data_IF_136929034246
#
_entry.id   IF_136929034246
#
_cell.length_a   1.000
_cell.length_b   1.000
_cell.length_c   1.000
_cell.angle_alpha   90.00
_cell.angle_beta   90.00
_cell.angle_gamma   90.00
#
_symmetry.space_group_name_H-M   'P 1'
#
loop_
_entity.id
_entity.type
_entity.pdbx_description
1 polymer ?
#
# COMPACT_ATOMS: atom_id res chain seq x y z
N UNK A 1 -42.44 -1.24 18.42
CA UNK A 1 -42.20 -1.90 17.30
C UNK A 1 -41.29 -0.54 15.94
N UNK A 2 -41.07 0.43 16.23
CA UNK A 2 -41.12 1.42 15.72
C UNK A 2 -39.42 2.06 15.48
N UNK A 3 -39.02 1.55 16.86
CA UNK A 3 -37.53 2.10 16.37
C UNK A 3 -36.06 1.63 15.74
N UNK A 4 -36.47 0.05 15.49
CA UNK A 4 -35.37 -0.40 14.70
C UNK A 4 -35.80 -0.48 12.87
N UNK A 5 -36.76 0.29 13.04
CA UNK A 5 -36.70 0.91 11.58
C UNK A 5 -35.85 2.26 11.22
N UNK A 6 -35.68 2.96 12.35
CA UNK A 6 -35.24 4.43 12.28
C UNK A 6 -33.80 3.93 12.15
N UNK A 7 -33.36 3.32 12.79
CA UNK A 7 -31.76 2.81 13.04
C UNK A 7 -31.24 2.53 12.12
N UNK A 8 -32.22 1.16 10.72
CA UNK A 8 -31.15 0.61 9.73
C UNK A 8 -31.26 1.62 8.67
N UNK A 9 -32.71 2.73 9.22
CA UNK A 9 -32.42 4.01 8.08
C UNK A 9 -30.85 4.90 8.19
N UNK A 10 -31.12 4.69 9.35
CA UNK A 10 -30.01 5.94 9.91
C UNK A 10 -28.61 5.08 9.27
N UNK A 11 -28.12 4.46 9.27
CA UNK A 11 -27.48 3.30 8.98
C UNK A 11 -27.01 3.45 7.98
N UNK A 12 -28.51 3.28 7.05
CA UNK A 12 -28.67 3.19 5.45
C UNK A 12 -27.68 4.47 4.80
N UNK A 13 -28.43 5.72 5.25
CA UNK A 13 -28.15 6.96 4.95
C UNK A 13 -27.12 7.29 5.23
N UNK A 14 -26.12 6.84 6.43
CA UNK A 14 -24.72 6.92 6.87
C UNK A 14 -23.80 6.08 5.42
N UNK A 15 -24.23 4.91 4.95
CA UNK A 15 -23.43 4.37 4.30
C UNK A 15 -23.63 5.21 2.97
N UNK A 16 -24.41 5.70 2.08
CA UNK A 16 -24.55 6.31 1.20
C UNK A 16 -23.61 8.23 1.29
N UNK A 17 -23.84 8.38 2.32
CA UNK A 17 -23.04 9.55 2.87
C UNK A 17 -21.74 8.98 2.63
N UNK A 18 -20.82 7.85 3.06
CA UNK A 18 -19.63 7.30 2.90
C UNK A 18 -19.45 7.43 1.46
N UNK A 19 -19.83 6.56 0.66
CA UNK A 19 -19.74 6.70 -0.39
C UNK A 19 -19.67 8.07 -1.16
N UNK A 20 -20.42 8.82 -0.47
CA UNK A 20 -19.91 10.22 -1.24
C UNK A 20 -18.53 11.05 -1.31
N UNK A 21 -18.28 10.50 0.43
CA UNK A 21 -16.86 11.14 0.70
C UNK A 21 -15.78 10.83 0.19
N UNK A 22 -15.47 8.96 -0.11
CA UNK A 22 -14.53 8.88 -0.96
C UNK A 22 -14.17 9.49 -2.32
N UNK A 23 -15.21 10.40 -2.78
CA UNK A 23 -15.07 11.28 -3.65
C UNK A 23 -14.97 12.42 -3.59
N UNK A 24 -14.81 13.11 -2.72
CA UNK A 24 -14.12 14.64 -2.30
C UNK A 24 -12.61 14.57 -1.87
N UNK A 25 -11.31 14.21 -2.32
CA UNK A 25 -10.49 14.95 -2.49
C UNK A 25 -9.88 15.94 -2.81
N UNK A 26 -9.61 16.68 -1.92
CA UNK A 26 -9.30 18.05 -1.75
C UNK A 26 -7.54 18.08 -2.55
N UNK A 27 -7.84 18.36 -4.07
CA UNK A 27 -6.37 18.55 -4.56
C UNK A 27 -6.80 19.93 -5.27
N UNK A 28 -5.87 20.99 -5.01
CA UNK A 28 -5.86 22.43 -5.46
C UNK A 28 -7.40 23.29 -5.81
N UNK A 29 -7.43 24.30 -4.69
CA UNK A 29 -8.34 25.25 -4.61
C UNK A 29 -7.97 26.32 -5.57
N UNK A 30 -6.71 26.30 -6.22
CA UNK A 30 -6.60 26.82 -7.36
C UNK A 30 -6.35 26.56 -9.08
N UNK A 31 -7.37 24.70 -9.14
CA UNK A 31 -7.65 24.51 -10.49
C UNK A 31 -9.43 24.94 -10.65
N UNK A 32 -9.73 25.92 -9.64
CA UNK A 32 -11.55 25.33 -9.88
C UNK A 32 -12.34 26.36 -10.37
N UNK A 33 -11.47 27.65 -11.82
CA UNK A 33 -11.88 28.27 -12.68
C UNK A 33 -12.80 27.22 -14.31
N UNK A 34 -12.16 26.25 -14.69
CA UNK A 34 -12.66 25.93 -15.83
C UNK A 34 -13.67 24.86 -15.38
N UNK A 35 -15.06 24.91 -15.17
CA UNK A 35 -15.84 23.88 -15.40
C UNK A 35 -16.97 24.26 -16.52
N UNK A 36 -16.38 23.38 -17.71
CA UNK A 36 -16.96 23.77 -18.97
C UNK A 36 -17.55 22.00 -18.04
N UNK A 37 -19.23 21.74 -18.86
CA UNK A 37 -20.15 20.98 -18.61
C UNK A 37 -20.07 20.15 -19.00
N UNK A 38 -19.22 18.77 -18.44
CA UNK A 38 -19.11 17.52 -19.07
C UNK A 38 -20.59 16.86 -18.44
N UNK A 39 -21.50 15.84 -19.54
CA UNK A 39 -23.03 15.88 -19.38
C UNK A 39 -22.66 14.50 -18.49
N UNK A 40 -23.70 14.43 -17.46
CA UNK A 40 -23.94 13.16 -16.63
C UNK A 40 -24.76 12.37 -17.18
N UNK A 41 -24.31 11.42 -18.33
CA UNK A 41 -24.74 10.21 -18.55
C UNK A 41 -24.41 9.08 -17.87
N UNK A 42 -25.58 8.98 -16.65
CA UNK A 42 -25.51 7.96 -15.98
C UNK A 42 -25.00 6.92 -16.04
N UNK A 43 -23.83 6.35 -15.70
CA UNK A 43 -23.54 5.38 -16.38
C UNK A 43 -24.53 4.39 -16.12
N UNK A 44 -24.46 3.41 -17.47
CA UNK A 44 -25.29 1.96 -17.36
C UNK A 44 -25.08 1.35 -15.97
N UNK A 45 -25.78 0.91 -15.30
CA UNK A 45 -26.23 0.87 -13.98
C UNK A 45 -25.15 -0.64 -14.03
N UNK A 46 -23.49 -0.55 -13.86
CA UNK A 46 -22.99 -1.86 -13.09
C UNK A 46 -23.36 -1.90 -11.86
N UNK A 47 -23.85 -2.90 -11.77
CA UNK A 47 -24.08 -3.29 -10.72
C UNK A 47 -22.74 -3.90 -9.82
N UNK A 48 -22.55 -3.64 -8.63
CA UNK A 48 -21.15 -4.37 -7.67
C UNK A 48 -21.94 -5.06 -6.89
N UNK A 49 -20.99 -6.37 -7.37
CA UNK A 49 -22.13 -7.64 -6.98
C UNK A 49 -22.07 -7.69 -5.61
N UNK A 50 -23.25 -7.46 -4.80
CA UNK A 50 -23.69 -7.21 -3.40
C UNK A 50 -22.73 -7.44 -2.37
N UNK A 51 -21.64 -8.84 -2.31
CA UNK A 51 -20.93 -9.18 -1.69
C UNK A 51 -19.51 -7.88 -1.28
N UNK A 52 -19.41 -7.23 -2.34
CA UNK A 52 -18.82 -6.00 -2.55
C UNK A 52 -19.01 -5.04 -1.22
N UNK A 53 -20.26 -4.13 -1.47
CA UNK A 53 -21.58 -3.77 -0.78
C UNK A 53 -21.70 -4.06 0.72
N UNK A 54 -21.67 -5.30 0.81
CA UNK A 54 -22.69 -5.59 1.84
C UNK A 54 -22.01 -6.13 2.95
N UNK A 55 -20.85 -7.52 2.55
CA UNK A 55 -20.35 -8.46 3.01
C UNK A 55 -18.84 -7.88 3.57
N UNK A 56 -18.93 -7.55 5.31
CA UNK A 56 -17.77 -7.43 5.92
C UNK A 56 -16.57 -8.28 5.47
N UNK A 57 -16.79 -9.80 5.07
CA UNK A 57 -16.07 -10.89 5.13
C UNK A 57 -16.16 -11.69 3.85
N UNK A 58 -16.04 -12.16 2.94
CA UNK A 58 -15.98 -13.19 2.17
C UNK A 58 -15.48 -14.79 2.27
N UNK A 59 -16.72 -15.25 1.75
CA UNK A 59 -17.15 -17.13 1.62
C UNK A 59 -15.41 -17.02 0.78
N UNK A 60 -15.37 -18.19 0.48
CA UNK A 60 -14.47 -19.22 -0.25
C UNK A 60 -14.99 -18.92 -2.19
N UNK A 61 -16.44 -18.52 -1.87
CA UNK A 61 -17.00 -18.67 -3.33
C UNK A 61 -17.20 -17.07 -3.59
N UNK A 62 -17.23 -16.01 -2.65
CA UNK A 62 -17.49 -14.96 -2.83
C UNK A 62 -15.88 -14.18 -3.59
N UNK A 63 -15.28 -14.70 -2.95
CA UNK A 63 -13.54 -14.86 -3.41
C UNK A 63 -13.17 -15.31 -4.40
N UNK A 64 -13.96 -16.08 -5.22
CA UNK A 64 -13.59 -16.68 -6.52
C UNK A 64 -14.60 -15.41 -7.24
N UNK A 65 -15.69 -15.53 -7.41
CA UNK A 65 -16.72 -14.17 -7.85
C UNK A 65 -15.99 -13.14 -7.79
N UNK A 66 -15.01 -12.67 -6.73
CA UNK A 66 -14.61 -11.49 -6.51
C UNK A 66 -12.79 -11.11 -7.74
N UNK A 67 -12.78 -12.70 -7.83
CA UNK A 67 -12.20 -12.38 -9.36
C UNK A 67 -12.31 -12.68 -10.24
N UNK A 68 -13.05 -13.03 -10.40
CA UNK A 68 -13.87 -13.28 -12.06
C UNK A 68 -14.19 -11.55 -12.20
N UNK A 69 -14.74 -11.28 -11.53
CA UNK A 69 -15.65 -9.56 -11.36
C UNK A 69 -14.49 -8.86 -11.88
N UNK A 70 -13.18 -8.39 -10.78
CA UNK A 70 -12.16 -7.67 -11.08
C UNK A 70 -11.42 -8.16 -12.23
N UNK A 71 -11.75 -9.47 -12.64
CA UNK A 71 -10.72 -9.73 -13.97
C UNK A 71 -11.48 -9.30 -15.33
N UNK A 72 -13.20 -9.17 -14.97
CA UNK A 72 -14.09 -8.87 -16.26
C UNK A 72 -13.92 -7.36 -16.27
N UNK A 73 -13.70 -6.71 -14.80
CA UNK A 73 -13.90 -5.02 -15.11
C UNK A 73 -12.32 -5.07 -16.00
N UNK A 74 -11.23 -5.38 -15.70
CA UNK A 74 -9.72 -4.90 -15.95
C UNK A 74 -10.08 -5.32 -17.56
N UNK A 75 -10.68 -6.24 -18.01
CA UNK A 75 -10.59 -6.72 -19.46
C UNK A 75 -11.63 -5.90 -20.18
N UNK A 76 -12.41 -5.22 -19.65
CA UNK A 76 -13.65 -4.21 -20.11
C UNK A 76 -12.91 -3.22 -20.29
N UNK A 77 -12.10 -2.37 -19.29
CA UNK A 77 -10.48 -1.33 -18.95
C UNK A 77 -10.02 -1.11 -20.12
N UNK A 78 -9.36 -2.11 -20.76
CA UNK A 78 -8.62 -2.49 -21.81
C UNK A 78 -9.05 -2.64 -22.86
N UNK A 79 -10.46 -3.00 -23.29
CA UNK A 79 -11.49 -2.91 -24.38
C UNK A 79 -12.44 -1.41 -24.74
N UNK A 80 -12.09 -0.58 -23.80
CA UNK A 80 -12.65 0.72 -23.84
C UNK A 80 -14.38 0.05 -23.31
N UNK A 81 -14.49 -0.76 -22.92
CA UNK A 81 -16.18 -0.91 -22.47
C UNK A 81 -16.23 -0.47 -20.82
N UNK A 82 -17.81 -0.51 -21.03
CA UNK A 82 -18.88 0.02 -19.99
C UNK A 82 -18.03 -0.54 -18.32
N UNK A 83 -17.28 -0.15 -17.37
CA UNK A 83 -16.34 -0.40 -16.19
C UNK A 83 -17.10 0.53 -15.20
N UNK A 84 -17.06 -0.13 -13.84
CA UNK A 84 -17.27 0.73 -12.79
C UNK A 84 -16.24 1.65 -12.18
N UNK A 85 -15.07 2.04 -12.69
CA UNK A 85 -14.74 2.92 -12.75
C UNK A 85 -15.49 3.96 -12.87
N UNK A 86 -15.07 5.59 -12.13
CA UNK A 86 -15.21 6.49 -12.42
C UNK A 86 -14.86 6.92 -13.78
N UNK A 87 -15.47 8.19 -14.00
CA UNK A 87 -14.38 8.49 -15.67
C UNK A 87 -13.45 8.85 -15.47
N UNK A 88 -13.11 10.13 -14.13
CA UNK A 88 -11.86 10.46 -13.92
C UNK A 88 -10.89 9.60 -13.61
N UNK A 89 -11.23 8.19 -13.01
CA UNK A 89 -10.30 7.33 -12.44
C UNK A 89 -9.62 6.44 -14.00
N UNK A 90 -10.83 6.27 -14.99
CA UNK A 90 -10.04 5.74 -16.46
C UNK A 90 -9.13 6.74 -16.50
N UNK A 91 -9.26 8.05 -16.89
CA UNK A 91 -8.45 8.89 -17.41
C UNK A 91 -6.94 8.61 -16.84
N UNK A 92 -7.10 8.56 -15.20
CA UNK A 92 -5.93 8.67 -14.27
C UNK A 92 -5.12 7.56 -14.86
N UNK A 93 -5.95 6.33 -15.05
CA UNK A 93 -5.47 4.73 -14.82
C UNK A 93 -4.62 4.56 -16.45
N UNK A 94 -5.71 5.22 -17.39
CA UNK A 94 -4.53 5.47 -18.75
C UNK A 94 -2.94 6.26 -18.81
N UNK A 95 -3.32 6.83 -18.07
CA UNK A 95 -2.03 7.78 -18.18
C UNK A 95 -0.91 7.18 -17.00
N UNK A 96 -1.18 5.91 -16.44
CA UNK A 96 -0.26 5.44 -15.15
C UNK A 96 0.60 5.07 -16.12
N UNK A 97 2.18 5.93 -15.61
CA UNK A 97 2.87 5.01 -15.95
C UNK A 97 3.70 3.93 -15.38
N UNK A 98 3.32 3.23 -14.27
CA UNK A 98 3.49 2.14 -13.65
C UNK A 98 2.08 1.67 -13.39
N UNK A 99 2.30 0.38 -13.45
CA UNK A 99 1.12 -0.79 -12.84
C UNK A 99 0.43 -0.26 -11.49
N UNK A 100 -0.93 -0.25 -11.65
CA UNK A 100 -1.66 0.15 -10.60
C UNK A 100 -2.25 -1.04 -9.89
N UNK A 101 -2.77 -1.41 -9.10
CA UNK A 101 -3.38 -2.85 -8.29
C UNK A 101 -4.93 -2.81 -7.62
N UNK A 102 -6.00 -3.16 -8.08
CA UNK A 102 -7.25 -3.44 -7.83
C UNK A 102 -7.47 -3.41 -6.49
N UNK A 103 -8.79 -2.53 -6.18
CA UNK A 103 -8.94 -2.28 -4.60
C UNK A 103 -10.46 -2.61 -4.74
N UNK A 104 -11.21 -3.50 -5.28
CA UNK A 104 -12.57 -3.85 -5.06
C UNK A 104 -13.29 -4.16 -3.79
N UNK A 105 -11.57 -4.93 -2.75
CA UNK A 105 -12.11 -5.25 -1.39
C UNK A 105 -11.10 -4.70 -0.63
N UNK A 106 -10.63 -3.26 -0.42
CA UNK A 106 -10.00 -2.62 0.87
C UNK A 106 -8.99 -3.07 0.90
N UNK A 107 -7.93 -3.71 0.23
CA UNK A 107 -6.42 -4.07 -0.09
C UNK A 107 -5.88 -3.24 -0.50
N UNK A 108 -5.78 -1.80 -0.01
CA UNK A 108 -5.09 -0.63 -0.14
C UNK A 108 -3.68 -0.97 1.18
N UNK A 109 -4.13 -1.40 1.55
CA UNK A 109 -2.59 -1.72 3.01
C UNK A 109 -1.85 -2.92 2.49
N UNK A 110 -2.43 -3.34 1.42
CA UNK A 110 -1.28 -4.55 0.96
C UNK A 110 -0.80 -4.35 -0.73
N UNK A 111 -1.40 -3.39 -1.32
CA UNK A 111 -1.34 -2.91 -2.42
C UNK A 111 -0.27 -1.85 -2.08
N UNK A 112 -0.05 -1.16 -1.27
CA UNK A 112 0.72 0.07 -1.02
C UNK A 112 1.94 -0.32 -0.23
N UNK A 113 2.35 -1.88 0.15
CA UNK A 113 3.54 -2.62 0.97
C UNK A 113 4.10 -3.32 -0.61
N UNK A 114 3.02 -4.20 -1.47
CA UNK A 114 3.80 -4.76 -3.01
C UNK A 114 4.16 -3.15 -3.68
N UNK A 115 3.53 -2.62 -4.03
CA UNK A 115 4.29 -1.12 -4.72
C UNK A 115 5.21 -0.63 -3.92
N UNK A 116 5.57 -0.53 -2.80
CA UNK A 116 6.99 0.19 -2.45
C UNK A 116 7.87 -1.56 -2.54
N UNK A 117 7.60 -2.59 -2.21
CA UNK A 117 8.40 -3.63 -1.80
C UNK A 117 9.01 -4.00 -3.69
N UNK A 118 7.96 -4.14 -4.66
CA UNK A 118 8.56 -3.78 -6.56
C UNK A 118 9.22 -2.79 -6.71
N UNK A 119 9.49 -1.98 -6.13
CA UNK A 119 10.16 -0.62 -6.55
C UNK A 119 12.27 -0.40 -5.78
N UNK A 120 12.09 -1.73 -4.95
CA UNK A 120 13.49 -1.92 -4.21
C UNK A 120 13.99 -2.61 -5.37
N UNK A 121 15.25 -1.88 -5.59
CA UNK A 121 16.58 -3.30 -6.65
C UNK A 121 16.98 -4.15 -5.99
N UNK A 122 17.09 -4.68 -4.89
CA UNK A 122 17.09 -5.96 -3.98
C UNK A 122 16.52 -6.62 -4.07
N UNK A 123 15.25 -6.23 -3.74
CA UNK A 123 14.25 -7.03 -3.67
C UNK A 123 13.95 -7.44 -5.10
N UNK A 124 14.02 -6.92 -6.03
CA UNK A 124 13.76 -7.40 -7.21
C UNK A 124 15.08 -8.28 -7.50
N UNK A 125 16.35 -8.05 -7.54
CA UNK A 125 17.45 -8.55 -7.54
C UNK A 125 17.76 -10.63 -6.83
N UNK A 126 16.57 -10.13 -5.98
CA UNK A 126 16.63 -11.22 -4.76
C UNK A 126 15.44 -12.27 -5.44
N UNK A 127 14.51 -11.55 -6.07
CA UNK A 127 13.46 -12.64 -6.98
C UNK A 127 13.86 -13.26 -7.42
N UNK A 128 14.89 -12.41 -8.61
CA UNK A 128 15.76 -12.96 -9.90
C UNK A 128 16.29 -14.25 -9.41
N UNK A 129 17.24 -13.85 -8.51
CA UNK A 129 18.20 -15.04 -7.78
C UNK A 129 17.66 -16.18 -7.24
N UNK A 130 16.35 -16.14 -6.84
CA UNK A 130 15.69 -17.34 -5.89
C UNK A 130 14.28 -17.84 -6.54
N UNK A 131 13.83 -17.24 -7.97
CA UNK A 131 12.66 -17.87 -8.45
C UNK A 131 12.28 -19.53 -9.13
N UNK A 132 14.23 -20.19 -9.05
CA UNK A 132 14.46 -21.31 -9.81
C UNK A 132 14.30 -22.44 -8.75
N UNK A 133 14.27 -21.43 -7.45
CA UNK A 133 14.75 -22.62 -6.29
C UNK A 133 13.49 -22.84 -5.14
N UNK A 134 12.58 -21.77 -5.44
CA UNK A 134 11.92 -21.19 -4.21
C UNK A 134 10.47 -21.19 -5.22
N UNK A 135 9.19 -21.59 -4.30
CA UNK A 135 7.79 -21.31 -5.10
C UNK A 135 7.44 -20.18 -4.92
N UNK A 136 8.35 -19.76 -3.59
CA UNK A 136 7.53 -18.47 -3.29
C UNK A 136 8.02 -17.30 -4.20
N UNK A 137 9.09 -17.41 -4.71
CA UNK A 137 9.96 -16.56 -4.96
C UNK A 137 9.78 -16.67 -6.77
N UNK A 138 9.26 -17.78 -7.14
CA UNK A 138 8.58 -17.80 -8.60
C UNK A 138 7.35 -17.29 -8.70
N UNK A 139 6.12 -17.44 -7.93
CA UNK A 139 4.95 -16.73 -7.91
C UNK A 139 5.16 -14.73 -7.34
N UNK A 140 5.85 -14.53 -6.82
CA UNK A 140 6.40 -13.64 -6.83
C UNK A 140 6.80 -12.63 -8.14
N UNK A 141 7.70 -13.64 -8.91
CA UNK A 141 8.03 -13.30 -10.25
C UNK A 141 7.41 -13.33 -11.20
N UNK A 142 6.25 -14.07 -10.89
CA UNK A 142 5.34 -14.55 -12.04
C UNK A 142 4.26 -12.88 -12.11
N UNK A 143 4.02 -12.76 -10.48
CA UNK A 143 3.20 -11.69 -10.52
C UNK A 143 3.65 -10.14 -10.74
N UNK A 144 5.12 -9.82 -10.05
CA UNK A 144 5.81 -8.81 -11.56
C UNK A 144 5.88 -8.57 -12.53
N UNK A 145 6.32 -10.22 -13.35
CA UNK A 145 6.04 -9.68 -14.30
C UNK A 145 5.04 -9.68 -15.59
N UNK A 146 3.59 -9.80 -14.42
CA UNK A 146 2.42 -9.49 -15.40
C UNK A 146 2.10 -8.12 -14.62
N UNK A 147 2.54 -7.34 -13.42
CA UNK A 147 2.73 -6.10 -13.40
C UNK A 147 3.32 -5.15 -14.28
N UNK A 148 4.28 -5.74 -15.06
CA UNK A 148 5.61 -4.78 -15.61
C UNK A 148 4.11 -4.70 -17.30
N UNK A 149 3.63 -5.57 -17.29
CA UNK A 149 2.69 -5.90 -18.97
C UNK A 149 1.31 -4.70 -18.86
N UNK A 150 1.22 -4.78 -17.94
CA UNK A 150 0.03 -4.21 -17.63
C UNK A 150 -0.32 -2.76 -16.94
N UNK A 151 -1.57 -1.61 -17.15
CA UNK A 151 -1.50 -1.06 -16.44
C UNK A 151 -2.56 -0.98 -15.03
N UNK A 152 -3.52 -1.74 -14.79
CA UNK A 152 -3.85 -2.78 -14.02
C UNK A 152 -3.72 -4.01 -13.58
N UNK A 153 -3.64 -4.42 -12.06
CA UNK A 153 -3.68 -6.29 -12.33
C UNK A 153 -4.67 -6.16 -11.41
N UNK A 154 -4.81 -7.54 -11.65
CA UNK A 154 -5.96 -8.39 -10.05
C UNK A 154 -4.89 -8.96 -9.25
N UNK A 155 -4.53 -8.87 -8.20
CA UNK A 155 -3.68 -9.09 -7.29
C UNK A 155 -4.60 -10.26 -6.74
N UNK A 156 -5.77 -10.75 -6.59
CA UNK A 156 -6.42 -11.46 -5.46
C UNK A 156 -5.89 -12.72 -5.96
N UNK A 157 -5.59 -13.32 -7.68
CA UNK A 157 -5.14 -14.89 -7.61
C UNK A 157 -3.88 -14.97 -6.97
N UNK A 158 -2.95 -14.02 -6.25
CA UNK A 158 -2.21 -14.27 -6.29
C UNK A 158 -1.52 -14.40 -4.59
N UNK A 159 -3.16 -13.43 -4.01
CA UNK A 159 -3.53 -13.14 -2.43
C UNK A 159 -3.57 -15.02 -1.99
N UNK A 160 -4.35 -15.34 -2.85
CA UNK A 160 -5.51 -16.48 -2.65
C UNK A 160 -4.22 -17.53 -2.56
N UNK A 161 -3.16 -17.24 -4.03
CA UNK A 161 -2.07 -18.56 -3.49
C UNK A 161 -1.46 -18.45 -2.86
N UNK A 162 -0.92 -16.84 -1.94
CA UNK A 162 -0.43 -17.19 -0.90
C UNK A 162 -0.76 -17.26 0.40
N UNK A 163 -2.40 -17.46 0.68
CA UNK A 163 -2.68 -17.68 1.74
C UNK A 163 -3.18 -19.44 1.59
N UNK A 164 -3.08 -19.87 0.68
CA UNK A 164 -3.11 -21.68 0.47
C UNK A 164 -1.90 -21.89 1.31
N UNK A 165 -0.40 -21.20 1.00
CA UNK A 165 0.47 -21.79 0.82
C UNK A 165 1.49 -21.05 2.17
N UNK A 166 1.10 -20.12 2.93
CA UNK A 166 1.52 -19.32 3.90
C UNK A 166 0.32 -19.11 4.89
N UNK A 167 0.99 -19.28 6.12
CA UNK A 167 0.24 -19.08 7.52
C UNK A 167 0.54 -17.06 7.15
N UNK A 168 -0.34 -16.53 6.93
CA UNK A 168 -0.75 -15.09 6.70
C UNK A 168 -0.74 -14.45 7.90
N UNK A 169 -0.61 -13.63 8.34
CA UNK A 169 -0.62 -12.80 9.88
C UNK A 169 -1.95 -11.86 9.20
N UNK A 170 -2.67 -11.47 8.40
CA UNK A 170 -4.02 -10.86 7.74
C UNK A 170 -4.99 -11.83 7.59
N UNK A 171 -6.10 -11.79 7.41
CA UNK A 171 -6.61 -12.68 6.10
C UNK A 171 -7.36 -11.70 4.95
N UNK A 172 -7.38 -12.68 3.75
CA UNK A 172 -7.24 -12.38 3.11
C UNK A 172 -9.13 -12.02 2.65
N UNK A 173 -10.01 -12.29 3.43
CA UNK A 173 -11.45 -12.16 3.10
C UNK A 173 -11.67 -11.34 4.22
N UNK A 174 -10.96 -10.73 4.63
CA UNK A 174 -11.31 -9.67 5.38
C UNK A 174 -11.26 -8.24 4.54
N UNK A 175 -12.38 -7.14 4.27
CA UNK A 175 -12.23 -6.14 3.56
C UNK A 175 -10.93 -5.00 4.22
N UNK A 176 -10.52 -5.12 5.30
CA UNK A 176 -9.70 -4.44 6.38
C UNK A 176 -8.45 -5.13 7.00
N UNK A 177 -7.05 -4.39 6.81
CA UNK A 177 -6.00 -5.11 7.40
C UNK A 177 -4.82 -4.00 7.75
N UNK A 178 -3.50 -4.25 7.97
CA UNK A 178 -2.97 -3.54 8.94
C UNK A 178 -1.88 -3.69 7.98
N UNK A 179 -0.91 -2.73 7.35
CA UNK A 179 0.34 -2.69 7.20
C UNK A 179 1.44 -3.27 7.78
N UNK A 180 1.54 -3.52 9.06
CA UNK A 180 2.26 -4.62 9.97
C UNK A 180 2.31 -5.86 9.21
N UNK A 181 0.68 -5.78 9.02
CA UNK A 181 0.44 -7.64 9.20
C UNK A 181 1.58 -7.80 7.86
N UNK A 182 1.11 -7.27 6.63
CA UNK A 182 1.92 -7.81 5.33
C UNK A 182 3.15 -7.77 5.39
N UNK A 183 4.08 -6.64 6.14
CA UNK A 183 4.93 -6.58 6.02
C UNK A 183 5.89 -8.25 7.05
N UNK A 184 5.31 -7.91 8.23
CA UNK A 184 5.37 -9.36 8.78
C UNK A 184 5.19 -10.57 8.16
N UNK A 185 4.24 -10.70 7.94
CA UNK A 185 4.00 -11.99 7.04
C UNK A 185 4.93 -12.39 5.60
N UNK A 186 5.82 -11.09 4.75
CA UNK A 186 6.56 -11.27 4.15
C UNK A 186 7.76 -11.58 4.54
N UNK A 187 8.23 -10.84 5.86
CA UNK A 187 9.52 -10.93 6.73
C UNK A 187 9.52 -12.53 6.95
N UNK A 188 8.12 -13.22 7.81
CA UNK A 188 8.51 -14.68 7.90
C UNK A 188 8.96 -15.92 6.45
N UNK A 189 8.15 -14.94 5.42
CA UNK A 189 7.90 -15.78 4.41
C UNK A 189 10.05 -15.90 3.53
N UNK A 190 10.65 -14.69 3.87
CA UNK A 190 11.38 -14.85 3.33
C UNK A 190 12.74 -15.17 4.34
N UNK A 191 12.01 -14.97 5.65
CA UNK A 191 13.02 -15.90 6.67
C UNK A 191 13.24 -17.40 6.10
N UNK A 192 11.77 -18.19 6.22
CA UNK A 192 11.62 -19.28 6.32
C UNK A 192 12.39 -19.70 4.89
N UNK A 193 12.18 -19.09 3.58
CA UNK A 193 13.59 -19.39 2.55
C UNK A 193 14.91 -18.75 2.39
N UNK A 194 15.26 -18.85 3.36
CA UNK A 194 16.93 -18.57 3.79
C UNK A 194 17.55 -17.12 3.07
N UNK A 195 16.33 -16.18 3.49
CA UNK A 195 15.99 -15.29 2.46
C UNK A 195 16.18 -13.77 3.55
N UNK A 196 17.20 -13.47 3.94
CA UNK A 196 17.35 -11.91 4.93
C UNK A 196 17.37 -10.99 4.30
N UNK A 197 16.63 -9.86 3.33
CA UNK A 197 16.26 -8.97 2.13
C UNK A 197 16.00 -7.71 3.15
N UNK A 198 15.00 -8.12 4.23
CA UNK A 198 14.47 -6.87 4.95
C UNK A 198 14.88 -6.77 6.18
N UNK A 199 15.11 -6.05 7.05
CA UNK A 199 15.36 -6.07 8.65
C UNK A 199 13.64 -5.32 9.07
N UNK A 200 12.83 -5.77 9.70
CA UNK A 200 11.52 -5.25 9.88
C UNK A 200 12.38 -4.73 11.26
N UNK A 201 12.65 -3.23 11.61
CA UNK A 201 12.75 -2.68 12.79
C UNK A 201 10.93 -2.14 13.18
N UNK A 202 10.99 -3.20 14.35
CA UNK A 202 9.52 -2.68 14.58
C UNK A 202 9.89 -3.45 16.29
N UNK A 203 9.24 -2.17 17.46
CA UNK A 203 9.78 -2.56 18.85
C UNK A 203 9.06 -4.01 19.31
N UNK A 204 10.42 -4.32 19.89
CA UNK A 204 9.44 -5.68 21.15
C UNK A 204 10.41 -5.22 22.15
N UNK A 205 9.27 -5.47 23.58
CA UNK A 205 9.21 -4.95 24.94
C UNK A 205 8.42 -4.19 24.99
N UNK A 206 6.66 -4.39 24.80
CA UNK A 206 6.46 -5.80 25.03
C UNK A 206 7.27 -6.69 23.53
N UNK A 207 8.29 -7.72 23.56
CA UNK A 207 9.70 -8.48 23.58
C UNK A 207 11.08 -7.87 23.48
N UNK A 208 11.45 -7.53 24.81
CA UNK A 208 12.41 -6.08 24.65
C UNK A 208 13.72 -6.19 24.51
N UNK A 209 14.31 -7.10 23.61
CA UNK A 209 15.70 -7.27 23.38
C UNK A 209 16.59 -5.92 22.82
N UNK A 210 16.09 -5.53 21.62
CA UNK A 210 16.50 -4.45 20.69
C UNK A 210 15.42 -3.47 20.05
N UNK A 211 15.91 -2.58 19.84
CA UNK A 211 15.36 -1.00 19.91
C UNK A 211 15.08 -0.16 18.99
N UNK A 212 13.93 0.54 19.32
CA UNK A 212 13.72 1.42 18.34
C UNK A 212 13.52 2.55 19.23
N UNK A 213 13.99 3.97 18.42
CA UNK A 213 13.70 5.37 19.11
C UNK A 213 12.56 5.69 18.98
N UNK A 214 12.31 6.29 20.70
CA UNK A 214 10.89 6.94 20.82
C UNK A 214 11.17 8.13 19.98
N UNK A 215 9.39 8.51 20.38
CA UNK A 215 9.14 9.88 19.49
C UNK A 215 9.93 10.74 20.86
N UNK A 216 10.63 11.42 20.17
CA UNK A 216 11.07 12.87 20.68
C UNK A 216 9.98 13.99 20.39
N UNK A 217 9.22 14.38 20.91
CA UNK A 217 8.55 15.97 20.84
C UNK A 217 9.70 16.87 19.56
N UNK A 218 9.95 16.98 18.36
CA UNK A 218 10.79 18.03 17.55
C UNK A 218 12.11 17.73 17.32
N UNK A 219 11.98 16.01 17.33
CA UNK A 219 13.43 15.57 16.83
C UNK A 219 13.47 14.81 15.20
N UNK A 220 14.76 15.74 14.36
CA UNK A 220 14.52 15.05 12.97
C UNK A 220 15.03 13.78 12.87
N UNK A 221 14.80 12.95 12.04
CA UNK A 221 15.18 11.34 11.57
C UNK A 221 16.73 11.60 12.17
N UNK A 222 17.83 12.39 11.36
CA UNK A 222 18.67 12.29 11.83
C UNK A 222 19.04 11.87 13.48
N UNK A 223 18.43 12.80 14.11
CA UNK A 223 18.95 12.58 15.58
C UNK A 223 18.62 10.68 16.02
N UNK A 224 17.71 10.70 14.89
CA UNK A 224 16.78 8.91 15.31
C UNK A 224 17.66 7.89 14.79
N UNK A 225 18.45 8.12 13.75
CA UNK A 225 19.49 7.12 13.16
C UNK A 225 20.67 7.01 14.24
N UNK A 226 20.94 8.21 15.05
CA UNK A 226 22.01 8.01 16.25
C UNK A 226 21.93 7.07 16.77
N UNK A 227 20.76 7.23 17.49
CA UNK A 227 19.83 5.95 18.17
C UNK A 227 19.65 4.37 18.08
N UNK A 228 19.78 4.73 16.41
CA UNK A 228 19.45 3.11 15.28
C UNK A 228 20.69 2.52 15.71
N UNK A 229 22.28 3.18 15.53
CA UNK A 229 23.43 3.06 15.40
C UNK A 229 23.50 2.13 16.90
N UNK A 230 23.20 2.23 17.94
CA UNK A 230 23.10 1.63 19.62
C UNK A 230 22.63 0.38 19.35
N UNK A 231 21.29 0.00 18.57
CA UNK A 231 20.81 -0.54 19.07
C UNK A 231 20.97 -2.03 17.99
N UNK A 232 20.82 -1.63 16.25
CA UNK A 232 20.99 -3.02 15.95
C UNK A 232 22.18 -3.50 15.88
N UNK A 233 22.27 -4.60 16.64
CA UNK A 233 23.73 -5.54 16.52
C UNK A 233 23.57 -5.95 15.37
N UNK A 234 22.81 -6.92 14.56
CA UNK A 234 22.82 -7.56 13.48
C UNK A 234 22.40 -7.18 12.53
N UNK A 235 23.39 -6.13 11.31
CA UNK A 235 22.65 -5.46 10.45
C UNK A 235 23.66 -6.41 9.40
N UNK A 236 24.19 -7.01 9.24
CA UNK A 236 25.28 -7.68 8.45
C UNK A 236 24.71 -8.03 6.96
N UNK A 237 23.86 -8.25 6.99
CA UNK A 237 23.00 -9.00 5.54
C UNK A 237 22.03 -7.93 5.42
N UNK A 238 21.29 -7.43 5.72
CA UNK A 238 20.04 -6.50 5.84
C UNK A 238 19.91 -5.71 4.20
N UNK A 239 19.60 -5.66 3.46
CA UNK A 239 19.85 -5.25 2.08
C UNK A 239 18.58 -3.91 2.41
N UNK A 240 17.19 -4.43 3.09
CA UNK A 240 16.17 -3.44 3.03
C UNK A 240 16.20 -2.97 4.65
N UNK A 241 15.92 -1.95 5.30
CA UNK A 241 15.03 -1.14 6.46
C UNK A 241 13.74 -0.46 6.57
N UNK A 242 13.68 -0.92 7.56
CA UNK A 242 11.50 -0.52 7.77
C UNK A 242 11.55 0.20 9.04
N UNK A 243 10.97 1.23 8.77
CA UNK A 243 10.76 1.91 10.52
C UNK A 243 9.37 2.67 10.13
N UNK A 244 8.43 1.77 11.01
CA UNK A 244 7.31 2.46 11.33
C UNK A 244 6.95 3.15 12.20
N UNK A 245 6.74 4.60 11.38
CA UNK A 245 5.67 5.77 12.22
C UNK A 245 4.49 5.41 12.95
N UNK A 246 5.27 4.63 14.09
CA UNK A 246 4.03 4.91 15.19
C UNK A 246 4.47 6.42 15.73
N UNK A 247 3.39 7.24 15.64
CA UNK A 247 3.14 8.63 16.00
C UNK A 247 2.08 8.50 16.84
N UNK A 248 1.94 8.79 18.50
CA UNK A 248 1.52 9.03 19.24
C UNK A 248 0.17 10.39 18.79
N UNK A 249 -0.76 10.22 18.95
CA UNK A 249 -1.84 11.11 18.48
C UNK A 249 -1.72 12.57 18.97
N UNK A 250 -1.23 12.57 19.87
CA UNK A 250 -0.40 14.53 20.72
C UNK A 250 0.86 14.22 20.06
N UNK A 251 1.35 13.65 18.79
CA UNK A 251 2.90 13.69 18.38
C UNK A 251 2.84 14.82 17.32
N UNK A 252 3.18 15.78 17.26
CA UNK A 252 3.33 16.60 16.01
C UNK A 252 3.59 15.72 14.61
N UNK A 253 3.28 15.91 13.90
CA UNK A 253 3.64 15.28 12.24
C UNK A 253 4.69 14.99 12.07
N UNK A 254 5.96 14.30 12.58
CA UNK A 254 7.24 14.35 11.60
C UNK A 254 7.20 13.73 10.44
N UNK A 255 7.46 15.16 9.57
CA UNK A 255 8.09 14.74 8.66
C UNK A 255 9.30 14.52 8.16
N UNK A 256 9.77 13.23 7.00
CA UNK A 256 10.75 12.89 7.05
C UNK A 256 12.22 14.25 6.57
N UNK A 257 11.60 15.13 6.17
CA UNK A 257 12.91 16.11 5.76
C UNK A 257 13.95 15.97 5.18
N UNK A 258 14.15 17.04 3.96
CA UNK A 258 15.30 16.52 3.07
C UNK A 258 16.29 15.41 3.75
N UNK A 259 16.71 15.96 5.18
CA UNK A 259 17.93 15.37 5.80
C UNK A 259 17.92 13.62 6.31
N UNK A 260 16.25 13.25 5.63
CA UNK A 260 16.06 12.24 5.70
C UNK A 260 16.08 11.29 5.15
N UNK A 261 16.49 11.35 3.67
CA UNK A 261 16.48 11.01 2.79
C UNK A 261 17.44 10.00 2.81
N UNK A 262 18.89 10.33 3.45
CA UNK A 262 19.51 9.28 3.51
C UNK A 262 19.88 8.76 5.44
N UNK A 263 20.00 7.50 5.42
CA UNK A 263 20.54 7.20 6.75
C UNK A 263 21.71 6.68 6.97
N UNK A 264 22.76 6.64 8.15
CA UNK A 264 24.17 6.10 8.21
C UNK A 264 23.72 5.68 9.18
N UNK A 265 24.06 3.55 9.34
CA UNK A 265 23.59 2.99 10.06
C UNK A 265 24.78 2.20 10.32
N UNK A 266 26.37 2.17 11.31
CA UNK A 266 27.17 1.14 10.83
C UNK A 266 28.21 0.99 10.18
N UNK A 267 28.05 2.54 9.55
CA UNK A 267 28.95 2.65 7.85
C UNK A 267 28.82 3.01 6.83
N UNK A 268 26.90 2.23 7.00
CA UNK A 268 26.54 1.90 5.63
C UNK A 268 25.25 2.49 5.44
N UNK A 269 25.10 3.21 4.54
CA UNK A 269 24.06 4.29 3.86
C UNK A 269 22.88 3.57 3.22
N UNK A 270 21.38 4.01 3.74
CA UNK A 270 20.70 3.37 3.25
C UNK A 270 20.04 4.63 2.80
N UNK A 271 19.18 4.57 1.51
CA UNK A 271 17.99 6.12 0.72
C UNK A 271 17.08 5.23 1.01
N UNK A 272 15.71 6.33 1.05
CA UNK A 272 14.52 6.11 1.24
C UNK A 272 13.97 6.13 -0.27
N UNK A 273 13.61 4.90 -0.29
CA UNK A 273 12.63 4.33 -1.42
C UNK A 273 11.30 4.16 -1.44
N UNK A 274 10.58 4.06 -0.18
CA UNK A 274 9.42 3.85 -0.01
C UNK A 274 8.47 4.67 1.34
N UNK A 275 7.54 5.16 0.82
CA UNK A 275 6.50 5.08 2.33
C UNK A 275 5.33 4.79 2.27
N UNK A 276 4.60 4.03 3.08
CA UNK A 276 3.06 4.21 3.50
C UNK A 276 2.58 5.25 4.12
N UNK A 277 1.84 5.77 3.57
CA UNK A 277 1.00 7.22 4.06
C UNK A 277 -0.41 6.57 4.37
N UNK A 278 -0.56 6.85 5.81
CA UNK A 278 -2.28 6.23 6.17
C UNK A 278 -3.15 7.77 6.57
N UNK A 279 -3.79 7.78 4.89
CA UNK A 279 -4.68 9.18 4.70
C UNK A 279 -6.11 9.39 5.41
N UNK A 280 -6.69 8.36 6.36
CA UNK A 280 -7.46 8.72 7.18
C UNK A 280 -7.42 8.17 8.54
N UNK A 281 -7.91 8.46 9.63
CA UNK A 281 -7.74 8.26 10.84
C UNK A 281 -8.98 7.02 11.23
N UNK A 282 -9.87 7.54 10.59
CA UNK A 282 -11.35 6.98 10.43
C UNK A 282 -11.54 5.46 9.35
N UNK A 283 -10.73 5.89 8.56
CA UNK A 283 -11.21 4.50 7.60
C UNK A 283 -9.21 4.16 7.07
N UNK A 284 -8.96 3.14 7.23
CA UNK A 284 -7.54 2.57 7.18
C UNK A 284 -7.57 2.29 5.26
N UNK A 285 -7.78 3.57 5.00
CA UNK A 285 -6.83 3.89 3.18
C UNK A 285 -5.41 4.05 3.38
N UNK A 286 -4.40 2.92 2.79
CA UNK A 286 -3.49 3.40 2.55
C UNK A 286 -2.63 3.26 1.27
N UNK A 287 -1.79 4.94 1.06
CA UNK A 287 -1.28 4.77 0.06
C UNK A 287 0.30 4.64 -0.17
N UNK A 288 1.19 4.49 -1.17
CA UNK A 288 2.12 4.02 -1.25
C UNK A 288 3.26 5.56 -2.23
N UNK A 289 3.64 5.90 -1.91
CA UNK A 289 5.37 6.76 -2.62
C UNK A 289 6.65 6.09 -2.38
N UNK A 290 6.69 5.56 -3.53
CA UNK A 290 8.05 4.68 -4.22
C UNK A 290 8.44 5.48 -5.11
N UNK A 291 10.15 5.28 -4.87
CA UNK A 291 11.34 5.96 -6.15
C UNK A 291 11.69 4.77 -6.94
N UNK A 292 11.05 5.02 -8.27
CA UNK A 292 11.78 4.08 -9.31
C UNK A 292 12.14 4.71 -10.26
N UNK A 293 13.92 4.32 -10.43
CA UNK A 293 14.59 4.89 -11.57
C UNK A 293 14.90 6.63 -11.38
N UNK A 294 14.75 6.62 -10.29
CA UNK A 294 14.68 8.03 -9.46
C UNK A 294 14.09 9.12 -9.85
N UNK A 295 12.79 8.26 -10.12
CA UNK A 295 11.93 9.63 -9.83
C UNK A 295 10.83 8.60 -9.16
N UNK A 296 10.00 9.27 -8.16
CA UNK A 296 8.65 9.37 -7.56
C UNK A 296 7.58 8.97 -7.70
N UNK A 297 6.74 7.95 -7.27
CA UNK A 297 5.24 7.67 -7.75
C UNK A 297 4.58 7.60 -6.55
N UNK A 298 2.88 8.04 -6.70
CA UNK A 298 1.77 8.04 -6.13
C UNK A 298 1.60 6.86 -6.27
N UNK A 299 1.24 5.36 -5.60
CA UNK A 299 0.29 4.52 -5.95
C UNK A 299 -0.84 4.69 -4.62
N UNK A 300 -1.71 5.07 -5.49
CA UNK A 300 -3.22 4.68 -5.05
C UNK A 300 -4.07 3.93 -5.53
N UNK A 301 -3.67 2.44 -5.36
CA UNK A 301 -4.24 1.29 -5.93
C UNK A 301 -4.03 1.46 -7.73
N UNK A 302 -5.30 1.15 -7.90
CA UNK A 302 -5.27 1.48 -9.79
C UNK A 302 -4.37 2.48 -9.71
N UNK A 303 -4.15 3.82 -9.44
CA UNK A 303 -3.84 4.81 -9.94
C UNK A 303 -2.44 5.22 -9.36
N UNK A 304 -1.41 5.51 -10.71
CA UNK A 304 -0.33 5.63 -10.14
C UNK A 304 -0.09 6.95 -11.18
N UNK A 305 0.89 7.76 -10.02
CA UNK A 305 1.20 9.35 -10.58
C UNK A 305 2.41 9.82 -10.54
N UNK A 306 3.01 10.13 -11.34
CA UNK A 306 4.28 10.70 -11.10
C UNK A 306 4.39 11.84 -10.21
N UNK A 307 5.28 12.33 -8.84
CA UNK A 307 5.28 13.27 -7.89
C UNK A 307 6.86 13.73 -7.82
N UNK A 308 6.65 14.77 -6.99
CA UNK A 308 8.10 15.76 -6.86
C UNK A 308 8.62 14.87 -5.58
N UNK A 309 9.90 14.88 -5.55
CA UNK A 309 10.41 14.07 -4.56
C UNK A 309 10.68 15.34 -3.32
N UNK A 310 10.32 16.40 -3.49
CA UNK A 310 10.14 17.72 -2.31
C UNK A 310 8.81 17.67 -1.77
N UNK A 311 8.27 16.33 -2.51
CA UNK A 311 6.44 16.59 -1.82
C UNK A 311 6.71 15.38 -1.38
N UNK A 312 7.36 14.01 -1.47
CA UNK A 312 7.37 13.36 -0.54
C UNK A 312 8.06 13.46 0.89
N UNK A 313 9.35 13.94 0.52
CA UNK A 313 10.27 14.34 1.64
C UNK A 313 9.38 15.48 2.92
N UNK A 314 8.39 16.47 2.37
CA UNK A 314 8.42 17.51 3.07
C UNK A 314 7.07 17.56 3.41
N UNK A 315 5.96 16.83 2.93
CA UNK A 315 4.42 17.00 2.90
C UNK A 315 3.84 15.40 3.40
N UNK A 316 4.71 14.61 3.41
CA UNK A 316 3.84 13.17 4.00
C UNK A 316 4.42 12.60 4.65
N UNK A 317 3.14 12.12 5.52
CA UNK A 317 3.37 11.65 6.85
C UNK A 317 3.18 10.18 6.62
N UNK A 318 4.68 9.41 6.95
CA UNK A 318 5.30 7.84 7.12
C UNK A 318 4.62 6.90 8.24
N UNK A 319 3.76 6.32 7.56
CA UNK A 319 2.82 5.12 8.34
C UNK A 319 4.03 4.30 8.37
N UNK A 320 4.91 4.19 7.65
CA UNK A 320 5.80 3.05 7.47
C UNK A 320 7.08 3.97 6.34
N UNK A 321 8.03 3.80 6.85
CA UNK A 321 9.33 4.29 5.93
C UNK A 321 10.42 3.11 5.59
N UNK A 322 10.67 3.12 3.96
CA UNK A 322 11.28 1.92 3.96
C UNK A 322 12.72 2.59 2.88
N UNK A 323 13.75 2.21 3.82
CA UNK A 323 14.46 2.59 2.97
C UNK A 323 15.58 1.02 2.83
N UNK A 324 16.76 1.22 1.42
CA UNK A 324 17.54 0.11 0.76
C UNK A 324 18.92 0.31 0.65
N UNK A 325 19.76 -0.12 1.32
CA UNK A 325 20.84 -0.23 1.07
C UNK A 325 21.52 0.52 -0.18
N UNK A 326 22.47 1.23 -0.15
CA UNK A 326 23.35 1.87 -1.23
C UNK A 326 24.73 1.95 -1.36
N UNK A 327 25.25 1.87 -0.10
CA UNK A 327 26.63 1.87 -0.18
C UNK A 327 27.07 0.71 1.60
#
# INVERSE_FOLDING_TARGET
MINFFLISLLLLLNIQKLLKYDMDFSLNKNLSRNRTILNDSKPENFLLPDFITNNSVLSEENLNDLIKFIDKVIFNFNKNLPTPYYEKYKILIKKNLHCGMSNFNGYCFLNSVLQIMFSSSHFIDTIYKKRSNSIFFREIYNFYKDMKKNKIINQVPFLKWLDQNYKLDFDIKVKTGYVSDVIRTFYKICKDENCSIFSFISKPKLCTKYPIIRSFKNSSVRKKSKIANILITDLQDNKILIFSGNMDANATTPVIGKTGKFLTIKNRIYELFGIVEKVSKKFVHTRAYAKRNSKWFLFNDECVTEIEENHVLENIEPYFAFYELVY
#
